data_IF_815144573968
#
_entry.id   IF_815144573968
#
_cell.length_a   1.000
_cell.length_b   1.000
_cell.length_c   1.000
_cell.angle_alpha   90.00
_cell.angle_beta   90.00
_cell.angle_gamma   90.00
#
_symmetry.space_group_name_H-M   'P 1'
#
loop_
_entity.id
_entity.type
_entity.pdbx_description
1 polymer ?
#
# COMPACT_ATOMS: atom_id res chain seq x y z
N UNK A 1 -21.74 -5.31 9.79
CA UNK A 1 -21.21 -4.27 8.92
C UNK A 1 -21.92 -3.71 8.34
N UNK A 2 -22.51 -2.14 8.68
CA UNK A 2 -23.96 -1.41 8.00
C UNK A 2 -23.52 -0.93 6.39
N UNK A 3 -24.16 -1.62 5.60
CA UNK A 3 -24.26 -0.70 4.14
C UNK A 3 -23.29 0.62 4.24
N UNK A 4 -24.22 1.30 5.09
CA UNK A 4 -23.79 2.84 4.91
C UNK A 4 -22.41 3.24 5.69
N UNK A 5 -21.70 2.28 6.20
CA UNK A 5 -20.15 2.29 6.46
C UNK A 5 -19.53 2.28 5.10
N UNK A 6 -19.56 0.85 4.53
CA UNK A 6 -18.76 0.86 3.00
C UNK A 6 -19.08 1.82 1.87
N UNK A 7 -20.44 2.26 1.65
CA UNK A 7 -20.60 3.11 0.75
C UNK A 7 -19.84 4.51 1.05
N UNK A 8 -19.95 5.05 2.40
CA UNK A 8 -19.12 6.03 2.42
C UNK A 8 -17.15 5.90 2.64
N UNK A 9 -16.92 4.98 2.82
CA UNK A 9 -15.32 4.99 2.57
C UNK A 9 -15.18 4.42 1.04
N UNK A 10 -16.13 3.93 0.25
CA UNK A 10 -16.23 3.80 -1.30
C UNK A 10 -15.94 4.83 -2.03
N UNK A 11 -16.93 5.83 -1.45
CA UNK A 11 -17.23 7.91 -1.54
C UNK A 11 -15.98 8.29 -1.39
N UNK A 12 -15.53 8.10 -0.06
CA UNK A 12 -13.97 8.57 0.11
C UNK A 12 -12.72 8.27 -0.97
N UNK A 13 -12.76 7.24 -0.42
CA UNK A 13 -11.58 6.82 -1.74
C UNK A 13 -11.82 7.11 -2.74
N UNK A 14 -13.05 6.93 -4.00
CA UNK A 14 -13.18 7.65 -5.06
C UNK A 14 -12.97 9.09 -5.33
N UNK A 15 -13.59 9.98 -4.21
CA UNK A 15 -13.42 11.54 -4.01
C UNK A 15 -12.25 12.39 -3.97
N UNK A 16 -11.12 11.73 -3.14
CA UNK A 16 -10.51 12.45 -2.20
C UNK A 16 -8.98 10.94 -2.49
N UNK A 17 -9.10 9.91 -2.45
CA UNK A 17 -7.77 9.38 -2.05
C UNK A 17 -7.20 8.86 -3.69
N UNK A 18 -8.18 8.41 -4.57
CA UNK A 18 -7.62 8.39 -6.23
C UNK A 18 -7.03 9.52 -6.76
N UNK A 19 -7.78 11.09 -6.80
CA UNK A 19 -7.55 11.97 -6.92
C UNK A 19 -5.98 12.25 -6.70
N UNK A 20 -5.73 12.31 -5.19
CA UNK A 20 -4.78 12.69 -4.42
C UNK A 20 -3.20 11.53 -4.60
N UNK A 21 -3.19 10.56 -5.21
CA UNK A 21 -2.59 9.40 -5.11
C UNK A 21 -1.97 10.00 -6.57
N UNK A 22 -3.27 10.43 -7.96
CA UNK A 22 -2.55 10.42 -8.87
C UNK A 22 -2.03 11.94 -8.88
N UNK A 23 -2.62 12.82 -8.37
CA UNK A 23 -1.78 14.11 -7.94
C UNK A 23 -0.05 14.18 -7.43
N UNK A 24 -0.06 13.01 -6.61
CA UNK A 24 1.18 12.94 -5.78
C UNK A 24 1.72 12.72 -7.26
N UNK A 25 1.61 11.22 -7.98
CA UNK A 25 2.55 10.61 -8.84
C UNK A 25 3.10 11.41 -10.04
N UNK A 26 1.88 12.71 -10.12
CA UNK A 26 2.11 13.45 -11.18
C UNK A 26 3.14 14.59 -10.87
N UNK A 27 3.11 15.42 -9.51
CA UNK A 27 3.92 16.08 -9.25
C UNK A 27 5.22 15.15 -8.76
N UNK A 28 5.52 13.92 -8.53
CA UNK A 28 6.74 13.17 -8.69
C UNK A 28 7.56 12.66 -10.00
N UNK A 29 7.16 13.83 -10.98
CA UNK A 29 7.90 13.24 -12.26
C UNK A 29 6.40 12.13 -12.81
N UNK A 30 5.77 11.06 -12.79
CA UNK A 30 5.17 10.51 -13.49
C UNK A 30 4.54 10.57 -14.75
N UNK A 31 4.71 10.46 -15.86
CA UNK A 31 3.64 10.75 -16.80
C UNK A 31 2.06 10.53 -16.61
N UNK A 32 1.30 10.78 -17.29
CA UNK A 32 -0.03 10.50 -17.24
C UNK A 32 -0.36 8.85 -16.87
N UNK A 33 0.20 8.09 -18.05
CA UNK A 33 -0.31 6.64 -17.89
C UNK A 33 0.28 5.77 -16.81
N UNK A 34 1.99 6.16 -16.32
CA UNK A 34 2.25 5.55 -15.10
C UNK A 34 1.66 6.33 -13.55
N UNK A 35 1.07 7.29 -13.60
CA UNK A 35 0.39 8.03 -12.65
C UNK A 35 -1.51 6.92 -12.78
N UNK A 36 -1.44 6.75 -14.00
CA UNK A 36 -2.44 6.25 -13.93
C UNK A 36 -2.34 4.09 -13.33
N UNK A 37 -1.24 3.74 -13.60
CA UNK A 37 -1.13 2.39 -13.80
C UNK A 37 -0.68 2.25 -11.91
N UNK A 38 0.14 3.49 -11.26
CA UNK A 38 0.45 3.24 -10.06
C UNK A 38 -0.86 3.67 -9.26
N UNK A 39 -1.75 4.58 -9.49
CA UNK A 39 -3.01 3.90 -8.87
C UNK A 39 -3.54 2.60 -8.58
N UNK A 40 -3.48 2.15 -10.09
CA UNK A 40 -4.39 0.82 -10.12
C UNK A 40 -3.27 -0.23 -9.52
N UNK A 41 -2.17 -0.33 -9.34
CA UNK A 41 -1.24 -1.34 -8.59
C UNK A 41 -1.56 -0.93 -6.76
N UNK A 42 -1.76 0.58 -6.67
CA UNK A 42 -2.21 0.38 -5.05
C UNK A 42 -3.72 0.06 -5.18
N UNK A 43 -4.77 -0.06 -5.78
CA UNK A 43 -6.12 -0.46 -5.95
C UNK A 43 -5.94 -2.24 -5.42
N UNK A 44 -4.66 -2.50 -6.32
CA UNK A 44 -4.17 -3.80 -6.44
C UNK A 44 -3.56 -4.63 -5.12
N UNK A 45 -3.01 -3.85 -4.77
CA UNK A 45 -2.28 -4.53 -3.39
C UNK A 45 -3.60 -4.22 -2.26
N UNK A 46 -4.73 -3.32 -2.23
CA UNK A 46 -5.77 -3.03 -1.13
C UNK A 46 -6.67 -4.60 -1.48
N UNK A 47 -6.68 -4.85 -2.78
CA UNK A 47 -7.46 -5.94 -2.73
C UNK A 47 -7.20 -7.70 -2.89
N UNK A 48 -5.92 -7.81 -3.39
CA UNK A 48 -5.37 -8.91 -3.00
C UNK A 48 -4.72 -9.06 -1.30
N UNK A 49 -4.09 -8.15 -0.64
CA UNK A 49 -4.50 -8.29 0.71
C UNK A 49 -5.67 -8.16 1.61
N UNK A 50 -6.83 -7.84 1.03
CA UNK A 50 -7.97 -7.92 1.12
C UNK A 50 -8.52 -9.62 1.25
N UNK A 51 -8.76 -9.96 0.17
CA UNK A 51 -8.59 -11.35 0.06
C UNK A 51 -7.99 -12.60 0.65
N UNK A 52 -6.78 -12.36 0.87
CA UNK A 52 -5.79 -13.07 1.71
C UNK A 52 -6.23 -12.70 2.87
N UNK A 53 -6.72 -11.66 3.46
CA UNK A 53 -7.29 -11.60 5.20
C UNK A 53 -8.28 -10.59 5.36
N UNK A 54 -9.44 -11.27 5.18
CA UNK A 54 -10.76 -10.55 4.88
C UNK A 54 -11.44 -10.46 6.61
N UNK A 55 -10.77 -11.05 7.85
CA UNK A 55 -11.36 -11.08 8.86
C UNK A 55 -10.24 -10.40 9.85
N UNK A 56 -8.88 -9.79 9.11
CA UNK A 56 -7.94 -9.90 10.33
C UNK A 56 -7.32 -8.36 10.11
N UNK A 57 -7.89 -7.52 9.80
CA UNK A 57 -7.75 -5.93 9.75
C UNK A 57 -6.42 -5.50 9.68
N UNK A 58 -5.91 -5.72 10.60
CA UNK A 58 -3.87 -5.63 11.59
C UNK A 58 -3.06 -5.72 10.32
N UNK A 59 -2.99 -7.47 10.12
CA UNK A 59 -2.68 -8.40 9.56
C UNK A 59 -2.90 -7.98 7.88
N UNK A 60 -4.03 -7.75 7.46
CA UNK A 60 -3.91 -7.14 6.46
C UNK A 60 -3.26 -5.55 6.22
N UNK A 61 -3.87 -4.06 6.59
CA UNK A 61 -2.83 -3.19 6.62
C UNK A 61 -1.22 -3.85 6.62
N UNK A 62 -0.60 -3.93 7.58
CA UNK A 62 0.62 -4.28 7.19
C UNK A 62 1.28 -5.23 6.28
N UNK A 63 0.45 -6.00 5.70
CA UNK A 63 0.53 -7.14 4.50
C UNK A 63 0.51 -5.75 3.45
N UNK A 64 -0.66 -5.23 3.24
CA UNK A 64 -1.20 -4.36 2.35
C UNK A 64 0.51 -3.23 1.49
N UNK A 65 0.61 -2.63 2.95
CA UNK A 65 1.65 -1.39 3.26
C UNK A 65 2.69 -1.89 2.48
N UNK A 66 3.39 -2.81 3.07
CA UNK A 66 4.68 -3.75 2.76
C UNK A 66 4.55 -3.99 0.87
N UNK A 67 3.54 -4.41 0.30
CA UNK A 67 3.38 -5.17 -0.72
C UNK A 67 3.45 -4.25 -1.51
N UNK A 68 2.47 -3.15 -1.44
CA UNK A 68 2.54 -1.32 -2.27
C UNK A 68 3.62 -1.39 -2.51
N UNK A 69 4.55 -0.84 -1.29
CA UNK A 69 5.11 -0.06 -1.43
C UNK A 69 7.00 -1.01 -1.89
N UNK A 70 6.54 -1.99 -1.83
CA UNK A 70 7.94 -2.76 -2.60
C UNK A 70 7.82 -2.85 -3.99
N UNK A 71 6.38 -3.33 -4.51
CA UNK A 71 5.85 -3.07 -5.82
C UNK A 71 6.27 -1.93 -6.45
N UNK A 72 5.73 -0.72 -5.92
CA UNK A 72 6.19 0.95 -6.24
C UNK A 72 7.96 1.05 -6.41
N UNK A 73 8.43 0.91 -4.98
CA UNK A 73 9.91 0.84 -5.69
C UNK A 73 10.72 -0.08 -6.38
N UNK A 74 9.99 -1.30 -6.39
CA UNK A 74 10.35 -1.91 -7.66
C UNK A 74 10.78 -1.46 -8.95
N UNK A 75 9.65 -0.78 -9.78
CA UNK A 75 8.76 -0.47 -10.72
C UNK A 75 9.20 1.11 -11.09
N UNK A 76 9.35 1.54 -10.00
CA UNK A 76 9.08 3.39 -10.25
C UNK A 76 10.43 4.45 -9.47
N UNK A 77 11.11 3.41 -8.24
CA UNK A 77 12.17 4.04 -7.18
C UNK A 77 11.64 4.38 -6.04
N UNK A 78 12.27 4.29 -5.73
CA UNK A 78 12.11 4.78 -3.94
C UNK A 78 11.23 5.66 -3.80
N UNK A 79 11.86 7.53 -4.36
CA UNK A 79 11.23 8.70 -4.44
C UNK A 79 9.83 8.64 -4.63
N UNK A 80 9.57 7.69 -5.94
CA UNK A 80 8.13 7.57 -6.57
C UNK A 80 7.28 7.43 -5.07
N UNK A 81 7.53 5.80 -4.60
CA UNK A 81 7.01 5.54 -3.59
C UNK A 81 6.88 5.78 -2.32
N UNK A 82 7.84 7.00 -1.79
CA UNK A 82 7.83 7.62 -0.69
C UNK A 82 6.25 8.53 -0.85
N UNK A 83 6.67 9.68 -2.24
CA UNK A 83 5.80 10.79 -2.88
C UNK A 83 4.54 10.02 -2.43
N UNK A 84 3.83 8.86 -3.18
CA UNK A 84 2.73 8.35 -2.89
C UNK A 84 2.29 7.84 -1.34
N UNK A 85 2.82 7.05 -0.49
CA UNK A 85 3.03 7.12 0.65
C UNK A 85 2.86 8.22 1.65
N UNK A 86 3.20 8.99 1.55
CA UNK A 86 3.25 10.72 1.97
C UNK A 86 1.85 11.02 1.75
N UNK A 87 1.34 10.65 0.71
CA UNK A 87 0.21 11.06 -0.07
C UNK A 87 -0.91 10.17 0.22
N UNK A 88 -0.51 8.92 0.67
CA UNK A 88 -1.91 8.45 1.49
C UNK A 88 -2.14 8.56 3.12
N UNK A 89 -1.01 9.00 3.48
CA UNK A 89 -0.87 9.34 4.77
C UNK A 89 -1.50 10.68 5.51
N UNK A 90 -1.28 11.97 4.11
CA UNK A 90 -2.26 13.12 4.38
C UNK A 90 -3.31 12.52 4.26
N UNK A 91 -3.96 11.41 3.64
CA UNK A 91 -5.16 11.03 4.06
C UNK A 91 -5.71 11.12 5.22
N UNK A 92 -4.63 10.30 6.23
CA UNK A 92 -5.23 9.98 7.38
C UNK A 92 -5.65 10.52 8.25
N UNK A 93 -6.46 10.33 8.90
CA UNK A 93 -6.89 11.51 10.19
C UNK A 93 -5.97 10.91 11.76
N UNK A 94 -5.33 9.93 11.26
CA UNK A 94 -4.58 9.34 12.86
C UNK A 94 -3.01 9.09 12.85
N UNK A 95 -2.55 10.29 13.47
CA UNK A 95 -1.14 10.23 13.25
C UNK A 95 -0.39 8.70 13.75
N UNK A 96 -1.07 8.37 15.00
CA UNK A 96 -0.34 6.75 15.20
C UNK A 96 0.01 5.80 15.01
N UNK A 97 -1.84 5.60 13.83
CA UNK A 97 -1.58 4.62 12.37
C UNK A 97 -0.77 4.82 11.68
N UNK A 98 -0.42 6.11 11.69
CA UNK A 98 0.71 6.72 10.59
C UNK A 98 2.36 6.40 10.35
N UNK A 99 2.32 6.00 11.98
CA UNK A 99 3.89 5.99 12.34
C UNK A 99 4.04 3.86 12.14
N UNK A 100 3.38 3.55 12.52
CA UNK A 100 3.23 1.77 12.37
C UNK A 100 3.18 1.51 10.65
N UNK A 101 2.60 2.45 9.83
CA UNK A 101 2.39 2.42 8.43
C UNK A 101 3.12 2.53 7.44
N UNK A 102 4.22 3.94 8.07
CA UNK A 102 5.40 4.40 7.64
C UNK A 102 6.35 3.20 8.01
N UNK A 103 6.43 2.72 8.99
CA UNK A 103 7.61 1.40 9.01
C UNK A 103 7.77 0.32 8.36
N UNK A 104 5.63 -0.32 8.27
CA UNK A 104 5.85 -1.09 7.43
C UNK A 104 6.00 -0.31 5.84
N UNK A 105 6.24 0.42 5.36
CA UNK A 105 6.17 1.52 4.01
C UNK A 105 7.53 0.69 3.99
N UNK A 106 8.50 1.80 5.15
CA UNK A 106 10.57 1.12 4.69
C UNK A 106 10.19 0.13 4.72
N UNK A 107 9.33 -0.80 5.53
CA UNK A 107 10.19 -2.29 4.90
C UNK A 107 9.83 -2.50 3.61
N UNK A 108 8.96 -2.66 3.07
CA UNK A 108 8.14 -2.84 1.37
C UNK A 108 9.45 -1.99 0.60
N UNK A 109 9.70 -0.85 0.88
CA UNK A 109 10.23 0.25 -0.03
C UNK A 109 12.07 -0.72 -0.29
N UNK A 110 12.79 -0.90 1.01
CA UNK A 110 13.81 -1.75 1.31
C UNK A 110 13.87 -3.05 0.31
N UNK A 111 12.81 -4.06 1.12
CA UNK A 111 12.50 -4.91 0.27
C UNK A 111 12.45 -4.99 -1.64
N UNK A 112 11.67 -3.72 -2.12
CA UNK A 112 11.54 -3.51 -3.80
C UNK A 112 12.57 -3.33 -4.24
N UNK A 113 13.30 -2.19 -3.66
CA UNK A 113 14.65 -1.90 -4.09
C UNK A 113 15.62 -3.06 -3.73
N UNK A 114 16.23 -3.93 -2.95
CA UNK A 114 17.16 -5.20 -2.82
C UNK A 114 16.74 -6.05 -4.19
N UNK A 115 15.15 -6.30 -4.23
CA UNK A 115 14.82 -7.07 -5.56
C UNK A 115 14.06 -6.84 -6.76
N UNK A 116 14.35 -5.23 -7.06
CA UNK A 116 13.64 -4.36 -8.08
C UNK A 116 14.18 -5.24 -9.39
N UNK A 117 15.32 -6.11 -9.44
CA UNK A 117 15.67 -6.95 -11.06
C UNK A 117 14.00 -7.82 -11.36
N UNK A 118 13.78 -8.55 -10.13
CA UNK A 118 13.27 -9.49 -10.04
C UNK A 118 11.58 -8.93 -10.47
N UNK A 119 11.29 -8.08 -9.22
CA UNK A 119 10.05 -7.89 -9.29
C UNK A 119 9.70 -6.89 -11.08
N UNK A 120 10.18 -6.33 -11.26
CA UNK A 120 9.94 -5.79 -12.43
C UNK A 120 9.28 -6.32 -13.83
N UNK A 121 10.19 -7.80 -13.74
CA UNK A 121 9.77 -8.36 -14.80
C UNK A 121 8.90 -9.43 -14.84
N UNK A 122 7.43 -9.20 -13.90
CA UNK A 122 6.08 -9.50 -14.03
C UNK A 122 5.08 -9.56 -14.09
N UNK A 123 4.35 -9.86 -14.31
CA UNK A 123 2.65 -8.68 -14.19
C UNK A 123 2.06 -8.56 -13.00
N UNK A 124 1.51 -8.17 -12.46
CA UNK A 124 1.48 -6.69 -11.73
C UNK A 124 1.04 -7.57 -10.33
N UNK A 125 -0.18 -8.33 -11.06
CA UNK A 125 -0.87 -9.22 -10.20
C UNK A 125 -0.27 -10.48 -9.72
N UNK A 126 0.28 -11.27 -10.39
CA UNK A 126 1.37 -12.30 -9.86
C UNK A 126 2.66 -11.36 -8.68
N UNK A 127 3.16 -10.26 -9.36
CA UNK A 127 4.11 -9.89 -8.44
C UNK A 127 3.92 -9.02 -6.80
N UNK A 128 2.29 -8.76 -7.02
CA UNK A 128 1.29 -8.63 -5.76
C UNK A 128 1.23 -10.00 -4.57
N UNK A 129 1.00 -11.48 -5.31
CA UNK A 129 0.24 -11.92 -4.67
C UNK A 129 1.87 -12.53 -3.86
N UNK A 130 3.06 -12.33 -4.53
CA UNK A 130 4.36 -13.03 -4.17
C UNK A 130 4.65 -12.15 -3.18
N UNK A 131 4.53 -11.01 -3.29
CA UNK A 131 4.92 -9.79 -2.05
C UNK A 131 4.01 -9.97 -0.98
N UNK A 132 2.66 -10.17 -1.02
CA UNK A 132 1.84 -10.88 -0.21
C UNK A 132 2.07 -11.90 0.86
N UNK A 133 2.41 -13.04 -0.14
CA UNK A 133 3.83 -14.37 0.55
C UNK A 133 4.61 -13.78 1.29
N UNK A 134 5.58 -13.04 1.16
CA UNK A 134 6.79 -12.00 1.84
C UNK A 134 6.18 -11.61 2.80
N UNK A 135 5.47 -10.54 2.80
CA UNK A 135 4.69 -10.05 3.97
C UNK A 135 4.21 -10.23 5.02
N UNK A 136 3.87 -12.15 4.23
CA UNK A 136 3.27 -13.00 5.74
C UNK A 136 4.30 -13.16 6.38
N UNK A 137 5.17 -13.52 5.54
CA UNK A 137 6.72 -14.33 6.56
C UNK A 137 6.88 -13.10 7.19
N UNK A 138 7.17 -12.07 6.91
CA UNK A 138 7.93 -10.89 7.75
C UNK A 138 6.84 -10.59 8.90
N UNK A 139 5.36 -10.31 8.85
CA UNK A 139 4.36 -10.33 9.77
C UNK A 139 4.60 -11.51 10.72
N UNK A 140 4.88 -12.83 10.56
CA UNK A 140 5.13 -14.16 11.10
C UNK A 140 5.91 -13.90 12.04
N UNK A 141 7.49 -13.51 11.72
CA UNK A 141 8.69 -12.95 12.10
C UNK A 141 8.82 -11.66 13.28
N UNK A 142 7.31 -11.04 13.14
CA UNK A 142 7.31 -9.61 13.86
C UNK A 142 8.18 -8.68 13.46
N UNK A 143 8.45 -8.52 11.85
CA UNK A 143 9.23 -7.26 11.40
C UNK A 143 8.11 -6.65 11.28
N UNK A 144 6.83 -6.92 10.75
CA UNK A 144 5.92 -5.99 10.19
C UNK A 144 4.73 -5.86 11.44
N UNK A 145 4.05 -4.68 11.97
CA UNK A 145 3.34 -4.26 12.67
C UNK A 145 2.38 -3.78 13.12
N UNK A 146 1.20 -3.66 13.42
CA UNK A 146 -0.03 -3.11 13.19
C UNK A 146 -0.22 -1.96 14.41
N UNK A 147 -0.93 -1.00 14.28
CA UNK A 147 -1.30 0.18 15.25
C UNK A 147 -1.86 -0.46 16.17
N UNK A 148 -1.78 -0.68 17.58
CA UNK A 148 -2.29 -0.93 19.01
C UNK A 148 -3.88 -0.96 18.46
N UNK A 149 -4.87 -1.55 19.86
CA UNK A 149 -5.90 -1.86 19.37
C UNK A 149 -6.24 -0.51 20.15
N UNK A 150 -7.57 -0.21 19.44
CA UNK A 150 -8.20 1.11 20.34
C UNK A 150 -9.36 0.20 20.94
N UNK A 151 -9.00 -0.13 22.43
CA UNK A 151 -9.58 -0.27 23.30
C UNK A 151 -10.85 0.97 23.52
N UNK A 152 -12.27 -0.13 22.91
CA UNK A 152 -13.26 0.81 22.73
C UNK A 152 -13.40 1.07 24.65
#
# INVERSE_FOLDING_TARGET
>A
MSLGSSLRRAVRAATSGVPRLYAAARSAGADHRDAAALVSASASALMVAARRHPHEWRRQNAVRHFAWQALLTARYGVEMARALADAHERGSSDAVDSSVDRANNAAGQAYGAAHAAQLRRGPVGATLTHLVEVAEREWAAGRLSSPPRRDG
#
